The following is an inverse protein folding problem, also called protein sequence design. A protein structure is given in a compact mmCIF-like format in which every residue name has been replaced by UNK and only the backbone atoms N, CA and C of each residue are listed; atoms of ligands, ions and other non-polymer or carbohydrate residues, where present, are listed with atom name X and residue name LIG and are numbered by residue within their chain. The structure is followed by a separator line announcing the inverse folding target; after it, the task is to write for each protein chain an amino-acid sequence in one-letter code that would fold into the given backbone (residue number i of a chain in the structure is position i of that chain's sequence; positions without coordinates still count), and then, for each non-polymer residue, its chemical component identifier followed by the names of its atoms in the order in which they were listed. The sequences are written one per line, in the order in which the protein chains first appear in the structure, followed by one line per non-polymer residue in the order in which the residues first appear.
data_IF_565069719291
#
_entry.id   IF_565069719291
#
_cell.length_a   1.000
_cell.length_b   1.000
_cell.length_c   1.000
_cell.angle_alpha   90.00
_cell.angle_beta   90.00
_cell.angle_gamma   90.00
#
_symmetry.space_group_name_H-M   'P 1'
#
loop_
_entity.id
_entity.type
_entity.pdbx_description
1 polymer ?
#
# COMPACT_ATOMS: atom_id res chain seq x y z
N UNK A 1 58.23 -72.41 -3.98
CA UNK A 1 58.17 -71.27 -2.36
C UNK A 1 57.49 -70.27 -3.00
N UNK A 2 56.58 -69.90 -1.50
CA UNK A 2 55.72 -68.65 -1.53
C UNK A 2 55.99 -67.10 -2.08
N UNK A 3 55.18 -66.94 -2.64
CA UNK A 3 54.89 -65.08 -1.88
C UNK A 3 56.01 -63.71 -2.51
N UNK A 4 55.40 -63.19 -3.33
CA UNK A 4 54.81 -61.62 -2.98
C UNK A 4 53.86 -61.08 -4.34
N UNK A 5 52.46 -60.33 -3.75
CA UNK A 5 51.50 -59.76 -4.70
C UNK A 5 51.93 -58.53 -4.72
N UNK A 6 52.08 -57.68 -5.68
CA UNK A 6 51.91 -56.52 -5.36
C UNK A 6 50.61 -56.06 -6.58
N UNK A 7 49.30 -55.83 -6.38
CA UNK A 7 48.42 -54.94 -7.10
C UNK A 7 47.48 -53.92 -6.67
N UNK A 8 47.96 -53.10 -7.72
CA UNK A 8 47.70 -51.71 -7.60
C UNK A 8 46.03 -51.47 -7.55
N UNK A 9 45.32 -51.30 -6.39
CA UNK A 9 43.66 -50.96 -6.65
C UNK A 9 44.38 -49.02 -6.98
N UNK A 10 43.32 -48.66 -8.18
CA UNK A 10 42.71 -47.51 -8.34
C UNK A 10 41.64 -47.41 -7.47
N UNK A 11 41.01 -46.62 -6.73
CA UNK A 11 40.36 -45.95 -6.40
C UNK A 11 39.51 -44.72 -7.08
N UNK A 12 38.71 -45.02 -7.43
CA UNK A 12 37.77 -44.14 -8.30
C UNK A 12 36.89 -43.70 -7.40
N UNK A 13 36.89 -42.41 -7.20
CA UNK A 13 36.13 -41.65 -6.18
C UNK A 13 35.47 -40.88 -7.12
N UNK A 14 33.66 -41.49 -7.02
CA UNK A 14 32.62 -40.90 -7.56
C UNK A 14 32.26 -40.22 -6.14
N UNK A 15 32.39 -38.37 -6.63
CA UNK A 15 31.18 -37.16 -5.47
C UNK A 15 29.93 -37.22 -6.06
N UNK A 16 28.93 -37.79 -5.58
CA UNK A 16 27.48 -38.16 -5.79
C UNK A 16 26.73 -36.41 -5.15
N UNK A 17 27.35 -35.53 -5.70
CA UNK A 17 26.75 -34.32 -5.67
C UNK A 17 24.85 -34.43 -5.18
N UNK A 18 24.97 -34.26 -3.91
CA UNK A 18 22.84 -34.18 -3.85
C UNK A 18 22.41 -32.90 -4.11
N UNK A 19 21.93 -32.46 -5.03
CA UNK A 19 21.06 -31.70 -5.66
C UNK A 19 19.67 -32.04 -4.79
N UNK A 20 20.14 -30.85 -3.17
CA UNK A 20 18.88 -30.72 -2.71
C UNK A 20 17.73 -29.86 -3.80
N UNK A 21 16.74 -30.43 -4.26
CA UNK A 21 16.04 -29.74 -5.21
C UNK A 21 14.94 -29.61 -3.34
N UNK A 22 14.54 -28.32 -3.63
CA UNK A 22 13.88 -27.89 -2.25
C UNK A 22 12.50 -27.87 -3.34
N UNK A 23 11.27 -28.84 -3.42
CA UNK A 23 10.19 -28.66 -3.86
C UNK A 23 9.67 -27.51 -2.77
N UNK A 24 9.45 -26.05 -3.54
CA UNK A 24 8.43 -25.07 -2.82
C UNK A 24 7.18 -26.01 -3.25
N UNK A 25 6.39 -26.06 -1.95
CA UNK A 25 4.99 -26.97 -2.10
C UNK A 25 3.94 -25.34 -2.56
N UNK A 26 3.77 -25.22 -3.32
CA UNK A 26 2.33 -24.31 -3.83
C UNK A 26 1.83 -24.31 -2.67
N UNK A 27 1.51 -22.98 -2.11
CA UNK A 27 0.42 -22.62 -1.09
C UNK A 27 -0.10 -22.60 -1.99
N UNK A 28 -1.39 -23.09 -1.64
CA UNK A 28 -2.89 -23.25 -2.75
C UNK A 28 -3.61 -22.74 -1.89
N UNK A 29 -4.24 -21.49 -2.03
CA UNK A 29 -5.25 -20.90 -1.30
C UNK A 29 -6.45 -20.89 -1.89
N UNK A 30 -7.85 -20.76 -1.05
CA UNK A 30 -8.51 -21.08 -1.70
C UNK A 30 -9.81 -19.67 -1.61
N UNK A 31 -10.18 -19.32 -2.68
CA UNK A 31 -10.62 -18.22 -3.31
C UNK A 31 -11.75 -18.08 -2.82
N UNK A 32 -12.54 -18.83 -2.65
CA UNK A 32 -13.73 -18.78 -1.65
C UNK A 32 -13.65 -18.54 -0.04
N UNK A 33 -13.00 -18.76 0.04
CA UNK A 33 -12.24 -18.39 1.87
C UNK A 33 -11.58 -17.43 2.05
N UNK A 34 -11.17 -16.50 0.92
CA UNK A 34 -10.19 -15.39 0.34
C UNK A 34 -11.66 -14.65 0.95
N UNK A 35 -12.47 -14.27 -0.21
CA UNK A 35 -13.09 -14.08 -0.86
C UNK A 35 -14.69 -13.58 0.86
N UNK A 36 -14.74 -14.86 1.60
CA UNK A 36 -15.19 -14.80 2.60
C UNK A 36 -14.66 -13.69 3.96
N UNK A 37 -13.49 -14.47 4.02
CA UNK A 37 -12.70 -13.54 4.71
C UNK A 37 -12.46 -11.75 4.85
N UNK A 38 -12.65 -11.83 3.30
CA UNK A 38 -13.00 -9.91 3.26
C UNK A 38 -14.29 -9.27 3.46
N UNK A 39 -15.08 -10.27 3.01
CA UNK A 39 -16.49 -10.01 3.29
C UNK A 39 -16.61 -9.91 4.90
N UNK A 40 -15.93 -10.41 6.11
CA UNK A 40 -16.45 -10.33 7.59
C UNK A 40 -15.44 -9.27 7.58
N UNK A 41 -14.25 -8.82 7.11
CA UNK A 41 -13.45 -7.81 7.59
C UNK A 41 -14.33 -6.78 7.05
N UNK A 42 -14.48 -6.61 5.83
CA UNK A 42 -15.41 -5.15 5.75
C UNK A 42 -17.18 -5.54 6.94
N UNK A 43 -18.04 -6.57 6.74
CA UNK A 43 -19.11 -6.73 7.77
C UNK A 43 -18.58 -6.00 9.19
N UNK A 44 -17.08 -6.59 9.88
CA UNK A 44 -17.20 -6.46 11.12
C UNK A 44 -16.97 -4.62 11.34
N UNK A 45 -16.07 -4.25 10.30
CA UNK A 45 -15.80 -2.42 10.03
C UNK A 45 -17.23 -1.72 10.27
N UNK A 46 -17.88 -1.77 9.23
CA UNK A 46 -19.40 -1.50 8.85
C UNK A 46 -20.29 -1.58 9.95
N UNK A 47 -20.02 -2.24 10.88
CA UNK A 47 -20.54 -2.40 12.14
C UNK A 47 -20.07 -1.94 13.71
N UNK A 48 -18.37 -1.13 12.87
CA UNK A 48 -17.59 -0.91 13.91
C UNK A 48 -17.07 0.51 13.96
N UNK A 49 -18.16 1.78 12.89
CA UNK A 49 -17.95 3.14 12.06
C UNK A 49 -16.41 3.61 12.97
N UNK A 50 -15.54 4.54 12.53
CA UNK A 50 -14.55 5.18 12.80
C UNK A 50 -14.22 5.99 11.57
N UNK A 51 -13.49 7.07 12.69
CA UNK A 51 -12.79 8.53 12.40
C UNK A 51 -12.12 8.92 13.31
N UNK A 52 -11.02 9.74 12.53
CA UNK A 52 -10.00 10.38 13.09
C UNK A 52 -10.63 11.74 13.31
N UNK A 53 -11.42 12.63 12.68
CA UNK A 53 -12.19 13.93 12.49
C UNK A 53 -13.08 13.71 11.83
N UNK A 54 -13.91 13.02 10.57
CA UNK A 54 -14.74 12.89 10.12
C UNK A 54 -15.22 11.82 9.59
N UNK A 55 -16.19 11.33 9.06
CA UNK A 55 -16.65 10.26 8.17
C UNK A 55 -15.81 10.41 6.70
N UNK A 56 -15.75 11.77 6.09
CA UNK A 56 -15.28 11.87 5.01
C UNK A 56 -13.61 11.88 5.34
N UNK A 57 -12.97 12.17 6.04
CA UNK A 57 -11.79 12.24 6.41
C UNK A 57 -10.89 10.93 5.58
N UNK A 58 -9.40 10.69 5.74
CA UNK A 58 -8.43 10.51 5.00
C UNK A 58 -8.82 8.47 5.68
N UNK A 59 -8.89 8.40 6.84
CA UNK A 59 -9.06 6.91 7.54
C UNK A 59 -10.31 5.90 6.96
N UNK A 60 -11.38 6.78 6.61
CA UNK A 60 -12.57 6.70 5.77
C UNK A 60 -12.25 6.05 4.18
N UNK A 61 -11.42 7.35 4.08
CA UNK A 61 -10.95 7.35 2.50
C UNK A 61 -10.12 6.48 1.70
N UNK A 62 -9.09 5.89 2.82
CA UNK A 62 -8.10 4.36 2.60
C UNK A 62 -9.05 3.29 2.96
N UNK A 63 -10.40 2.76 3.79
CA UNK A 63 -11.06 1.77 3.94
C UNK A 63 -12.07 1.70 2.39
N UNK A 64 -12.68 2.62 1.69
CA UNK A 64 -13.70 2.93 0.85
C UNK A 64 -12.72 2.52 -0.64
N UNK A 65 -11.36 3.11 -0.50
CA UNK A 65 -10.32 2.28 -1.66
C UNK A 65 -10.36 0.79 -1.93
N UNK A 66 -9.91 0.23 -0.01
CA UNK A 66 -9.97 -1.32 -0.18
C UNK A 66 -11.28 -1.69 -0.56
N UNK A 67 -12.65 -1.34 0.05
CA UNK A 67 -14.20 -1.83 -0.74
C UNK A 67 -13.67 -1.62 -1.94
N UNK A 68 -13.68 -0.62 -2.49
CA UNK A 68 -13.52 -0.37 -4.63
C UNK A 68 -12.88 -1.39 -4.86
N UNK A 69 -11.45 -1.85 -4.40
CA UNK A 69 -11.03 -2.79 -5.02
C UNK A 69 -11.61 -4.51 -5.12
N UNK A 70 -11.50 -4.57 -3.70
CA UNK A 70 -12.52 -5.66 -3.03
C UNK A 70 -13.84 -5.89 -4.20
N UNK A 71 -14.41 -4.80 -4.50
CA UNK A 71 -15.83 -4.98 -5.72
C UNK A 71 -15.28 -5.11 -7.03
N UNK A 72 -14.18 -4.94 -7.50
CA UNK A 72 -13.72 -4.82 -8.99
C UNK A 72 -12.98 -6.31 -9.26
N UNK A 73 -12.29 -7.14 -8.17
CA UNK A 73 -12.20 -8.16 -8.19
C UNK A 73 -13.25 -9.13 -7.88
N UNK A 74 -14.44 -8.85 -7.05
CA UNK A 74 -15.12 -10.07 -6.52
C UNK A 74 -16.73 -9.42 -7.41
N UNK A 75 -16.86 -8.64 -8.19
CA UNK A 75 -17.84 -8.34 -8.59
C UNK A 75 -19.40 -8.27 -7.34
N UNK A 76 -18.76 -8.76 -6.22
CA UNK A 76 -19.72 -8.87 -5.10
C UNK A 76 -20.67 -7.96 -4.78
N UNK A 77 -21.44 -7.59 -4.95
CA UNK A 77 -22.66 -6.43 -4.28
C UNK A 77 -22.57 -5.69 -3.22
N UNK A 78 -22.12 -6.23 -2.28
CA UNK A 78 -22.02 -6.42 -0.43
C UNK A 78 -20.84 -5.05 -0.45
N UNK A 79 -20.00 -5.07 -1.35
CA UNK A 79 -19.07 -4.11 -1.60
C UNK A 79 -19.71 -2.94 -2.39
N UNK A 80 -20.20 -3.12 -3.48
CA UNK A 80 -20.99 -1.81 -3.97
C UNK A 80 -22.04 -1.49 -3.12
N UNK A 81 -22.54 -2.10 -2.29
CA UNK A 81 -23.70 -1.50 -1.36
C UNK A 81 -23.09 -0.77 0.04
N UNK A 82 -21.86 -1.21 0.44
CA UNK A 82 -21.49 -0.52 1.22
C UNK A 82 -20.32 1.03 0.71
N UNK A 83 -19.82 1.20 -0.86
CA UNK A 83 -19.30 2.35 -0.98
C UNK A 83 -21.02 2.90 -1.61
N UNK A 84 -21.98 2.93 -2.21
CA UNK A 84 -23.07 3.60 -2.11
C UNK A 84 -23.68 4.39 -0.80
N UNK A 85 -23.45 3.57 -0.05
CA UNK A 85 -24.12 3.87 1.65
C UNK A 85 -23.30 4.60 2.42
N UNK A 86 -21.74 4.90 2.16
CA UNK A 86 -21.25 5.89 2.46
C UNK A 86 -21.32 6.98 1.06
N UNK A 87 -21.47 6.61 0.39
CA UNK A 87 -21.47 7.81 -0.66
C UNK A 87 -23.15 8.92 -0.19
N UNK A 88 -24.00 8.29 -0.10
CA UNK A 88 -25.64 8.40 0.45
C UNK A 88 -24.91 9.01 1.81
N UNK A 89 -24.55 9.03 3.09
CA UNK A 89 -24.25 9.46 4.29
C UNK A 89 -23.68 10.49 4.36
N UNK A 90 -22.27 10.62 3.33
CA UNK A 90 -21.88 11.78 3.05
C UNK A 90 -21.74 12.47 2.37
N UNK A 91 -23.42 12.73 1.43
CA UNK A 91 -23.91 13.10 0.48
C UNK A 91 -22.44 13.73 -0.77
N UNK A 92 -22.00 12.92 -0.99
CA UNK A 92 -20.34 13.27 -2.04
C UNK A 92 -20.08 13.84 -1.75
N UNK A 93 -19.62 14.50 -0.41
CA UNK A 93 -18.75 15.61 -0.15
C UNK A 93 -17.41 14.91 0.34
N UNK A 94 -16.34 15.77 -0.02
CA UNK A 94 -14.96 15.15 0.58
C UNK A 94 -14.91 16.50 1.85
N UNK A 95 -13.81 15.98 2.51
CA UNK A 95 -13.67 16.92 3.84
C UNK A 95 -13.43 18.12 3.40
N UNK A 96 -13.41 19.29 4.61
CA UNK A 96 -13.43 20.51 4.13
C UNK A 96 -12.08 21.48 4.10
N UNK A 97 -10.81 20.94 4.20
CA UNK A 97 -9.29 21.08 3.97
C UNK A 97 -9.23 21.26 2.86
N UNK A 98 -9.20 22.23 2.14
CA UNK A 98 -8.90 21.83 0.45
C UNK A 98 -7.67 21.65 0.00
N UNK A 99 -6.65 22.16 1.09
CA UNK A 99 -5.12 22.10 0.41
C UNK A 99 -4.46 21.02 0.89
N UNK A 100 -5.31 20.15 2.36
CA UNK A 100 -4.77 18.71 2.57
C UNK A 100 -5.12 17.73 1.62
N UNK A 101 -4.42 16.60 1.48
CA UNK A 101 -4.37 15.50 0.38
C UNK A 101 -5.01 14.46 0.95
N UNK A 102 -4.91 14.29 2.30
CA UNK A 102 -6.43 13.45 3.62
C UNK A 102 -7.82 13.59 3.05
N UNK A 103 -7.96 14.84 2.50
CA UNK A 103 -9.25 15.35 2.63
C UNK A 103 -10.02 14.84 0.97
N UNK A 104 -9.94 14.35 0.62
CA UNK A 104 -9.98 14.07 -0.87
C UNK A 104 -9.90 12.51 -0.91
N UNK A 105 -9.24 11.67 -0.37
CA UNK A 105 -9.12 10.25 -0.25
C UNK A 105 -10.33 10.02 -0.53
N UNK A 106 -11.80 10.05 -0.18
CA UNK A 106 -12.99 9.47 -0.10
C UNK A 106 -13.09 9.41 -1.31
N UNK A 107 -13.20 10.18 -2.21
CA UNK A 107 -13.52 10.92 -3.41
C UNK A 107 -13.06 9.32 -4.88
N UNK A 108 -12.21 8.82 -4.40
CA UNK A 108 -11.85 7.38 -4.90
C UNK A 108 -13.32 6.11 -5.10
N UNK A 109 -13.49 6.24 -3.69
CA UNK A 109 -14.85 5.73 -3.79
C UNK A 109 -16.01 6.14 -4.91
N UNK A 110 -16.11 7.16 -4.70
CA UNK A 110 -17.35 8.29 -5.16
C UNK A 110 -17.16 8.02 -6.98
N UNK A 111 -15.82 8.10 -7.74
CA UNK A 111 -15.34 8.06 -8.61
C UNK A 111 -15.59 6.94 -9.28
N UNK A 112 -14.76 5.27 -8.48
CA UNK A 112 -15.22 3.92 -8.47
C UNK A 112 -16.49 3.80 -9.22
N UNK A 113 -17.73 4.46 -8.24
CA UNK A 113 -19.22 4.34 -8.40
C UNK A 113 -19.65 5.01 -9.57
N UNK A 114 -19.02 6.15 -9.93
CA UNK A 114 -19.44 6.95 -11.12
C UNK A 114 -18.91 5.79 -12.00
N UNK A 115 -17.87 5.19 -12.57
CA UNK A 115 -17.04 4.66 -13.49
C UNK A 115 -17.65 3.23 -13.67
N UNK A 116 -17.94 2.41 -12.63
CA UNK A 116 -18.42 1.19 -12.34
C UNK A 116 -20.10 0.50 -11.98
N UNK A 117 -20.70 1.51 -11.76
CA UNK A 117 -21.70 1.26 -11.34
C UNK A 117 -23.19 1.35 -12.93
N UNK A 118 -23.96 0.37 -12.51
CA UNK A 118 -24.97 0.51 -13.64
C UNK A 118 -25.97 1.84 -13.90
N UNK A 119 -26.22 2.17 -12.65
CA UNK A 119 -27.10 3.88 -12.29
C UNK A 119 -26.37 4.87 -12.60
N UNK A 120 -26.75 5.71 -13.29
CA UNK A 120 -26.10 6.74 -14.03
C UNK A 120 -26.78 8.13 -13.17
N UNK A 121 -25.97 9.21 -12.88
CA UNK A 121 -26.71 10.16 -12.45
C UNK A 121 -26.84 10.76 -11.03
N UNK A 122 -26.48 9.56 -10.02
CA UNK A 122 -26.60 9.66 -8.91
C UNK A 122 -26.00 9.93 -7.74
N UNK A 123 -24.51 9.84 -8.57
CA UNK A 123 -23.38 10.40 -7.23
C UNK A 123 -22.59 11.73 -7.75
N UNK A 124 -22.83 12.82 -7.22
CA UNK A 124 -22.71 14.61 -7.39
C UNK A 124 -21.10 14.28 -7.14
N UNK A 125 -20.22 14.87 -8.23
CA UNK A 125 -18.76 14.72 -8.29
C UNK A 125 -18.73 16.32 -8.24
N UNK A 126 -19.51 17.49 -8.24
CA UNK A 126 -19.26 18.50 -7.49
C UNK A 126 -18.29 18.96 -6.44
N UNK A 127 -18.31 18.35 -5.51
CA UNK A 127 -17.56 18.80 -4.48
C UNK A 127 -15.66 18.08 -4.42
N UNK A 128 -16.09 17.10 -5.44
CA UNK A 128 -14.64 16.69 -5.76
C UNK A 128 -14.30 17.46 -6.72
N UNK A 129 -14.59 18.09 -7.83
CA UNK A 129 -14.43 18.51 -9.02
C UNK A 129 -14.14 19.96 -7.98
N UNK A 130 -14.60 20.82 -7.23
CA UNK A 130 -14.33 21.74 -6.05
C UNK A 130 -13.03 21.93 -5.38
N UNK A 131 -12.90 20.38 -4.50
CA UNK A 131 -11.70 19.82 -4.20
C UNK A 131 -10.80 20.03 -5.24
N UNK A 132 -10.98 19.52 -6.12
CA UNK A 132 -9.46 19.49 -7.26
C UNK A 132 -9.13 20.91 -7.36
N UNK A 133 -9.84 21.60 -7.75
CA UNK A 133 -9.65 22.53 -8.03
C UNK A 133 -9.02 23.94 -7.14
N UNK A 134 -9.00 23.78 -6.23
CA UNK A 134 -8.85 24.33 -5.31
C UNK A 134 -7.20 24.13 -4.60
N UNK A 135 -7.05 22.77 -4.63
CA UNK A 135 -6.38 21.78 -3.75
C UNK A 135 -4.81 22.21 -5.07
N UNK A 136 -5.48 22.17 -6.37
CA UNK A 136 -3.74 22.11 -7.30
C UNK A 136 -3.99 23.59 -7.77
N UNK A 137 -4.75 24.54 -7.97
CA UNK A 137 -4.41 25.54 -8.79
C UNK A 137 -4.60 27.18 -7.73
N UNK A 138 -5.65 26.68 -6.41
CA UNK A 138 -5.50 27.85 -5.49
C UNK A 138 -4.24 28.18 -4.94
N UNK A 139 -3.76 29.54 -4.79
CA UNK A 139 -2.25 29.82 -4.10
C UNK A 139 -3.03 29.24 -2.47
N UNK A 140 -1.55 29.02 -2.19
CA UNK A 140 -2.15 27.67 -0.57
C UNK A 140 -0.37 28.39 -0.07
N UNK A 141 -0.10 28.36 1.24
CA UNK A 141 0.92 28.56 2.29
C UNK A 141 1.82 27.33 2.16
N UNK A 142 1.37 26.16 1.78
CA UNK A 142 2.00 24.99 1.40
C UNK A 142 2.62 25.00 0.09
N UNK A 143 2.10 25.07 -0.49
CA UNK A 143 2.57 24.98 -2.38
C UNK A 143 3.18 26.20 -2.70
N UNK A 144 3.28 27.31 -1.27
CA UNK A 144 3.99 28.81 -1.53
C UNK A 144 5.38 28.53 -0.65
N UNK A 145 5.07 27.78 0.11
CA UNK A 145 6.71 27.25 0.71
C UNK A 145 6.39 28.45 2.02
N UNK A 146 5.24 29.05 2.31
CA UNK A 146 5.63 30.01 3.32
C UNK A 146 4.76 29.53 4.97
N UNK A 147 4.39 28.63 4.98
CA UNK A 147 4.09 27.98 6.32
C UNK A 147 5.11 27.81 7.62
N UNK A 148 4.31 28.73 8.41
CA UNK A 148 5.38 28.74 9.86
C UNK A 148 5.92 27.71 10.21
N UNK A 149 5.92 26.26 10.21
CA UNK A 149 6.18 25.18 10.33
C UNK A 149 7.18 24.65 8.89
N UNK A 150 8.29 24.00 9.44
CA UNK A 150 9.12 24.46 8.60
C UNK A 150 9.17 22.94 7.94
N UNK A 151 8.58 21.77 8.06
CA UNK A 151 8.05 21.05 7.83
C UNK A 151 7.02 20.99 6.48
N UNK A 152 6.05 21.81 6.71
CA UNK A 152 5.00 22.10 5.55
C UNK A 152 5.44 22.96 4.35
N UNK A 153 6.48 22.87 3.78
CA UNK A 153 7.28 23.70 2.89
C UNK A 153 6.74 23.43 1.21
N UNK A 154 6.05 22.60 1.27
CA UNK A 154 5.35 21.87 -0.25
C UNK A 154 4.31 21.50 0.10
N UNK A 155 3.03 21.13 -0.87
CA UNK A 155 1.94 20.65 -1.02
C UNK A 155 1.89 19.44 -0.69
N UNK A 156 2.58 18.42 -0.86
CA UNK A 156 2.57 17.18 -0.15
C UNK A 156 3.79 16.98 0.57
N UNK A 157 4.46 17.73 2.10
CA UNK A 157 4.47 17.49 2.33
C UNK A 157 5.39 16.24 3.18
N UNK A 158 4.40 14.97 3.49
CA UNK A 158 4.38 13.84 4.00
C UNK A 158 3.84 13.08 2.64
N UNK A 159 4.80 11.60 3.46
CA UNK A 159 5.00 10.76 1.94
C UNK A 159 3.57 10.25 1.90
N UNK A 160 2.83 9.76 2.54
CA UNK A 160 1.17 9.52 3.35
C UNK A 160 0.46 10.32 2.38
N UNK A 161 0.05 11.64 1.81
CA UNK A 161 -0.11 12.12 0.77
C UNK A 161 -0.23 11.54 -0.66
N UNK A 162 0.88 10.71 -1.08
CA UNK A 162 0.69 9.95 -2.38
C UNK A 162 0.26 9.14 -2.60
N UNK A 163 -0.76 8.27 -1.37
CA UNK A 163 -1.81 7.80 -1.60
C UNK A 163 -3.24 8.35 -1.40
N UNK A 164 -3.36 9.37 -0.79
CA UNK A 164 -4.41 10.25 -0.75
C UNK A 164 -5.17 11.20 -2.08
N UNK A 165 -4.25 11.50 -2.55
CA UNK A 165 -4.70 12.56 -3.85
C UNK A 165 -4.06 11.92 -4.68
N UNK A 166 -3.09 11.33 -5.08
CA UNK A 166 -2.55 10.97 -6.25
C UNK A 166 -3.52 9.83 -7.18
N UNK A 167 -3.59 8.78 -6.38
CA UNK A 167 -4.49 7.20 -7.24
C UNK A 167 -6.43 8.19 -7.28
N UNK A 168 -6.35 9.12 -6.74
CA UNK A 168 -7.84 9.40 -7.03
C UNK A 168 -7.84 10.73 -8.41
N UNK A 169 -6.41 11.71 -8.59
CA UNK A 169 -6.37 12.49 -9.82
C UNK A 169 -5.99 11.64 -10.78
N UNK A 170 -5.85 10.05 -10.82
CA UNK A 170 -5.60 9.12 -12.07
C UNK A 170 -7.20 8.87 -12.22
N UNK A 171 -7.91 8.56 -11.55
CA UNK A 171 -9.40 7.67 -11.61
C UNK A 171 -9.87 9.72 -12.05
N UNK A 172 -10.25 10.35 -11.97
CA UNK A 172 -10.73 11.63 -12.40
C UNK A 172 -9.99 11.70 -13.37
N UNK A 173 -8.49 12.05 -14.19
CA UNK A 173 -8.60 12.44 -15.22
C UNK A 173 -9.17 11.47 -16.26
N UNK A 174 -8.97 10.15 -15.61
CA UNK A 174 -9.33 9.14 -16.56
C UNK A 174 -10.88 9.46 -16.95
N UNK A 175 -11.54 9.52 -16.10
CA UNK A 175 -13.00 10.04 -16.20
C UNK A 175 -13.27 10.85 -16.77
N UNK A 176 -13.01 11.94 -16.60
CA UNK A 176 -13.40 13.46 -17.15
C UNK A 176 -12.34 13.69 -18.90
N UNK A 177 -11.33 12.54 -18.86
CA UNK A 177 -10.55 13.38 -20.20
C UNK A 177 -9.43 13.98 -19.85
N UNK A 178 -9.43 14.73 -18.47
CA UNK A 178 -8.57 16.17 -18.48
C UNK A 178 -7.56 16.14 -18.03
N UNK A 179 -6.84 15.70 -18.81
CA UNK A 179 -5.17 15.11 -18.74
C UNK A 179 -4.24 15.70 -18.33
N UNK A 180 -4.38 17.53 -18.03
CA UNK A 180 -3.98 18.63 -17.22
C UNK A 180 -3.66 18.15 -15.76
N UNK A 181 -4.79 17.55 -15.29
CA UNK A 181 -4.92 17.12 -13.59
C UNK A 181 -3.63 15.81 -13.71
N UNK A 182 -3.28 15.31 -14.36
CA UNK A 182 -2.47 14.23 -14.10
C UNK A 182 -0.38 15.42 -14.40
N UNK A 183 -0.46 16.17 -14.87
CA UNK A 183 0.39 16.88 -15.11
C UNK A 183 0.97 17.92 -14.17
N UNK A 184 -0.10 18.07 -13.29
CA UNK A 184 -0.50 18.84 -11.59
C UNK A 184 -0.16 17.83 -10.77
N UNK A 185 -0.80 16.75 -10.66
CA UNK A 185 0.00 15.90 -9.85
C UNK A 185 1.46 15.44 -10.22
N UNK A 186 2.18 15.02 -11.27
CA UNK A 186 3.72 15.07 -11.70
C UNK A 186 4.16 15.97 -11.07
N UNK A 187 4.39 16.78 -11.01
CA UNK A 187 4.78 18.43 -10.39
C UNK A 187 4.76 18.11 -9.06
N UNK A 188 3.43 18.01 -8.29
CA UNK A 188 3.17 18.07 -6.92
C UNK A 188 4.10 16.53 -6.34
N UNK A 189 4.13 15.30 -7.19
CA UNK A 189 4.38 14.13 -6.81
C UNK A 189 6.09 14.25 -6.92
N UNK A 190 6.63 14.98 -7.47
CA UNK A 190 8.29 15.40 -8.33
C UNK A 190 8.62 15.99 -6.52
N UNK A 191 7.68 17.28 -6.17
CA UNK A 191 8.48 17.53 -5.28
C UNK A 191 8.42 16.89 -3.86
N UNK A 192 7.68 16.04 -3.71
CA UNK A 192 7.37 15.37 -2.69
C UNK A 192 8.92 14.01 -3.02
N UNK A 193 8.60 13.29 -4.06
CA UNK A 193 10.25 12.24 -4.16
C UNK A 193 10.82 13.16 -4.01
N UNK A 194 11.38 14.31 -4.58
CA UNK A 194 13.12 14.71 -4.37
C UNK A 194 13.13 15.17 -3.08
N UNK A 195 12.34 15.80 -2.18
CA UNK A 195 11.60 15.90 -0.47
C UNK A 195 12.36 14.57 -0.02
N UNK A 196 11.64 13.52 0.09
CA UNK A 196 11.25 12.44 1.17
C UNK A 196 11.83 11.12 0.29
N UNK A 197 11.92 10.80 -0.82
CA UNK A 197 12.65 9.60 -0.91
C UNK A 197 14.46 9.54 -1.18
N UNK A 198 14.59 8.18 -0.17
CA UNK A 198 16.06 7.95 0.04
C UNK A 198 16.41 7.16 -1.26
N UNK A 199 17.47 7.51 -2.00
CA UNK A 199 17.76 7.04 -3.31
C UNK A 199 18.72 5.85 -2.97
N UNK A 200 19.13 5.96 -1.62
CA UNK A 200 20.36 4.50 -1.26
C UNK A 200 19.68 3.44 -0.60
N UNK A 201 18.04 3.97 0.17
CA UNK A 201 17.71 2.82 0.91
C UNK A 201 16.25 2.26 -0.20
N UNK A 202 16.17 3.16 -1.01
CA UNK A 202 14.91 2.88 -1.94
C UNK A 202 13.41 2.91 -0.83
N UNK A 203 13.49 4.07 0.28
CA UNK A 203 12.34 4.08 0.82
C UNK A 203 11.90 5.54 1.13
N UNK A 204 10.84 5.65 1.22
CA UNK A 204 10.08 7.49 1.86
C UNK A 204 10.49 7.64 3.41
N UNK A 205 11.08 8.62 3.53
CA UNK A 205 10.98 8.99 5.09
C UNK A 205 9.58 9.79 4.85
N UNK A 206 8.94 9.81 6.03
CA UNK A 206 7.94 10.15 6.47
C UNK A 206 7.46 11.54 6.26
N UNK A 207 8.37 12.51 6.05
CA UNK A 207 8.45 13.90 6.36
C UNK A 207 10.15 14.25 6.54
N UNK A 208 10.04 16.02 6.17
CA UNK A 208 11.58 16.38 6.66
C UNK A 208 12.12 16.13 8.30
N UNK A 209 11.10 15.70 9.18
CA UNK A 209 12.19 15.40 10.39
C UNK A 209 12.93 14.05 10.62
N UNK A 210 12.22 12.92 9.97
CA UNK A 210 13.03 11.60 9.79
C UNK A 210 14.45 11.67 8.32
N UNK A 211 14.26 12.59 7.53
CA UNK A 211 15.81 12.88 7.09
C UNK A 211 17.06 13.47 8.07
N UNK A 212 18.26 12.61 7.40
CA UNK A 212 19.39 12.64 7.76
C UNK A 212 19.95 14.01 7.64
N UNK A 213 20.41 14.73 8.18
CA UNK A 213 21.15 15.87 7.66
C UNK A 213 23.09 15.56 8.19
N UNK A 214 23.09 14.04 8.54
CA UNK A 214 24.86 13.80 8.93
C UNK A 214 25.24 14.54 10.22
N UNK A 215 24.25 15.01 11.56
CA UNK A 215 24.52 15.63 12.58
C UNK A 215 23.82 14.98 13.78
N UNK A 216 24.48 15.15 14.84
CA UNK A 216 23.67 14.32 16.05
C UNK A 216 22.38 14.43 16.47
N UNK A 217 21.80 15.60 15.58
CA UNK A 217 20.03 15.62 16.04
C UNK A 217 19.18 14.86 14.91
N UNK A 218 19.95 14.17 14.37
CA UNK A 218 19.19 12.93 13.53
C UNK A 218 18.49 11.91 13.87
N UNK A 219 17.33 11.69 13.80
CA UNK A 219 16.18 10.92 14.36
C UNK A 219 16.89 9.54 14.06
N UNK A 220 16.93 8.46 14.80
CA UNK A 220 17.48 7.22 14.34
C UNK A 220 16.40 6.20 15.16
N UNK A 221 16.46 4.72 14.70
CA UNK A 221 15.70 3.78 15.16
C UNK A 221 16.94 3.64 16.31
N UNK A 222 16.67 2.51 17.66
CA UNK A 222 17.19 2.32 18.76
C UNK A 222 18.73 1.11 18.14
N UNK A 223 18.67 0.80 16.35
CA UNK A 223 19.95 0.06 16.45
C UNK A 223 20.69 1.00 15.49
N UNK A 224 20.70 2.03 15.40
CA UNK A 224 21.23 3.27 14.98
C UNK A 224 20.88 3.38 12.92
N UNK A 225 20.12 2.64 12.75
CA UNK A 225 19.53 3.09 11.44
C UNK A 225 18.91 4.32 11.19
N UNK A 226 18.85 5.07 9.58
CA UNK A 226 17.05 5.70 9.04
C UNK A 226 16.08 5.10 9.83
N UNK A 227 15.13 5.94 10.20
CA UNK A 227 13.80 5.63 10.30
C UNK A 227 13.12 5.40 8.89
N UNK A 228 12.36 4.23 8.95
CA UNK A 228 11.29 4.22 7.29
C UNK A 228 10.65 3.43 8.25
N UNK A 229 9.59 4.00 8.38
CA UNK A 229 7.68 3.77 8.54
C UNK A 229 7.42 2.64 7.90
N UNK A 230 7.11 1.54 8.09
CA UNK A 230 6.41 0.35 7.34
C UNK A 230 4.65 1.27 6.35
N UNK A 231 3.84 1.67 7.51
CA UNK A 231 2.69 2.07 6.65
C UNK A 231 2.90 3.36 6.22
N UNK A 232 4.03 4.07 6.22
CA UNK A 232 4.14 5.04 5.58
C UNK A 232 4.82 4.86 4.20
N UNK A 233 5.58 3.99 3.64
CA UNK A 233 5.98 3.32 2.86
C UNK A 233 5.00 2.43 2.10
N UNK A 234 3.74 1.74 2.84
CA UNK A 234 2.82 1.50 2.41
C UNK A 234 1.82 2.34 1.46
N UNK A 235 1.95 3.33 2.27
CA UNK A 235 0.86 4.14 1.34
C UNK A 235 1.75 4.62 0.19
N UNK A 236 2.80 4.91 -0.17
CA UNK A 236 3.84 5.18 -1.28
C UNK A 236 3.52 4.06 -2.51
N UNK A 237 3.72 3.00 -1.71
CA UNK A 237 3.49 1.52 -2.89
C UNK A 237 2.72 1.26 -3.61
N UNK A 238 1.57 1.56 -2.49
CA UNK A 238 0.02 0.96 -2.33
C UNK A 238 -0.38 2.06 -3.59
N UNK A 239 -0.13 3.47 -3.03
CA UNK A 239 -0.19 4.43 -4.17
C UNK A 239 0.15 4.12 -5.47
N UNK A 240 1.86 4.02 -5.96
CA UNK A 240 1.62 3.71 -7.12
C UNK A 240 0.97 2.73 -8.04
N UNK A 241 1.04 1.20 -7.11
CA UNK A 241 0.19 0.27 -7.73
C UNK A 241 -0.90 1.17 -8.05
N UNK A 242 -2.23 1.70 -7.61
CA UNK A 242 -3.49 2.34 -7.80
C UNK A 242 -3.04 3.01 -9.14
N UNK A 243 -2.29 4.04 -9.13
CA UNK A 243 -2.24 4.98 -10.10
C UNK A 243 -1.71 4.01 -11.13
N UNK A 244 -0.93 3.28 -11.27
CA UNK A 244 -0.62 2.63 -12.45
C UNK A 244 -1.15 1.75 -13.28
N UNK A 245 -2.08 1.03 -12.13
CA UNK A 245 -3.27 0.67 -12.19
C UNK A 245 -4.77 0.97 -13.65
N UNK A 246 -4.67 2.28 -13.39
CA UNK A 246 -5.57 3.71 -14.10
C UNK A 246 -4.65 3.95 -14.92
N UNK A 247 -4.00 4.60 -15.09
CA UNK A 247 -2.69 5.70 -15.40
C UNK A 247 -2.50 5.30 -17.27
N UNK A 248 -2.96 5.93 -18.03
CA UNK A 248 -2.89 6.29 -19.16
C UNK A 248 -1.70 5.45 -19.86
N UNK A 249 -1.39 4.23 -20.44
CA UNK A 249 0.13 3.71 -20.69
C UNK A 249 0.95 4.02 -21.71
N UNK A 250 0.41 5.23 -22.43
CA UNK A 250 1.05 6.58 -23.01
C UNK A 250 1.62 7.85 -22.43
N UNK A 251 0.97 7.97 -21.32
CA UNK A 251 1.34 8.95 -20.31
C UNK A 251 2.89 9.64 -20.44
N UNK A 252 3.06 10.15 -20.29
CA UNK A 252 4.43 10.74 -21.06
C UNK A 252 5.80 10.54 -19.97
N UNK A 253 5.09 10.62 -18.36
CA UNK A 253 5.59 10.58 -16.73
C UNK A 253 5.23 8.89 -16.43
N UNK A 254 4.83 7.82 -17.25
CA UNK A 254 4.59 6.72 -16.47
C UNK A 254 6.03 6.17 -16.25
N UNK A 255 6.83 6.03 -17.34
CA UNK A 255 8.13 5.34 -16.85
C UNK A 255 8.97 5.59 -15.07
N UNK A 256 8.44 6.92 -14.96
CA UNK A 256 9.14 7.18 -13.58
C UNK A 256 8.41 6.62 -12.40
N UNK A 257 6.55 6.70 -12.34
CA UNK A 257 6.02 5.97 -11.63
C UNK A 257 6.45 4.28 -11.25
N UNK A 258 6.81 3.92 -13.05
CA UNK A 258 7.11 2.41 -13.08
C UNK A 258 8.64 2.02 -12.47
N UNK A 259 9.48 2.84 -12.97
CA UNK A 259 11.12 2.58 -12.17
C UNK A 259 10.65 2.92 -10.62
N UNK A 260 9.99 3.71 -10.00
CA UNK A 260 9.71 4.09 -8.57
C UNK A 260 8.94 2.82 -7.76
N UNK A 261 8.43 2.55 -8.46
CA UNK A 261 7.65 1.29 -8.20
C UNK A 261 7.90 0.35 -8.20
N UNK A 262 8.68 -0.54 -8.96
CA UNK A 262 9.70 -1.15 -9.27
C UNK A 262 11.25 -1.17 -8.31
N UNK A 263 11.50 -0.25 -7.85
CA UNK A 263 12.46 0.13 -6.99
C UNK A 263 11.88 -0.10 -5.29
N UNK A 264 11.00 0.44 -4.69
CA UNK A 264 10.51 0.37 -3.81
C UNK A 264 9.94 -1.23 -3.43
N UNK A 265 9.16 -1.90 -4.53
CA UNK A 265 9.02 -3.34 -4.42
C UNK A 265 10.30 -3.72 -4.33
N UNK A 266 11.39 -4.09 -4.96
CA UNK A 266 12.36 -4.84 -4.63
C UNK A 266 12.83 -4.75 -3.30
N UNK A 267 12.76 -3.26 -2.97
CA UNK A 267 13.60 -3.04 -1.42
C UNK A 267 12.96 -3.74 0.10
N UNK A 268 11.53 -3.54 -0.83
CA UNK A 268 10.19 -3.96 0.42
C UNK A 268 10.39 -5.78 0.45
N UNK A 269 10.47 -5.87 -0.53
CA UNK A 269 10.73 -7.31 -0.54
C UNK A 269 12.30 -7.99 0.20
N UNK A 270 13.03 -7.29 0.15
CA UNK A 270 14.46 -7.42 0.34
C UNK A 270 14.17 -7.83 2.23
N UNK A 271 14.34 -6.55 2.69
CA UNK A 271 13.29 -6.60 3.82
C UNK A 271 12.32 -7.14 4.69
N UNK A 272 11.53 -8.06 4.17
CA UNK A 272 10.50 -8.85 4.80
C UNK A 272 11.14 -9.96 5.45
N UNK A 273 10.30 -9.60 6.80
CA UNK A 273 10.28 -10.55 8.16
C UNK A 273 10.40 -11.90 7.68
N UNK A 274 11.23 -13.04 8.25
CA UNK A 274 10.65 -14.51 7.75
C UNK A 274 9.22 -14.49 8.31
N UNK A 275 8.85 -13.98 9.26
CA UNK A 275 7.11 -14.59 9.31
C UNK A 275 6.16 -13.60 8.56
N UNK A 276 6.61 -13.31 7.50
CA UNK A 276 6.03 -12.65 6.25
C UNK A 276 5.60 -11.12 6.84
N UNK A 277 5.08 -10.56 8.03
CA UNK A 277 4.80 -9.58 8.27
C UNK A 277 5.87 -8.52 8.82
N UNK A 278 5.74 -7.54 8.02
CA UNK A 278 6.84 -6.36 7.98
C UNK A 278 6.58 -5.82 9.46
N UNK A 279 7.46 -5.20 9.85
CA UNK A 279 7.19 -4.46 11.50
C UNK A 279 6.97 -2.95 10.91
N UNK A 280 6.19 -2.29 12.38
CA UNK A 280 6.38 -0.88 12.35
C UNK A 280 7.38 0.02 11.59
N UNK A 281 8.52 -0.40 11.92
CA UNK A 281 9.86 -0.04 11.24
C UNK A 281 10.30 -1.14 10.24
N UNK A 282 10.77 -0.30 9.28
CA UNK A 282 11.26 -1.31 7.95
C UNK A 282 12.90 -1.68 8.56
N UNK A 283 13.62 -1.06 9.37
CA UNK A 283 14.56 -0.89 9.41
C UNK A 283 15.60 -1.47 10.79
N UNK A 284 14.42 -1.25 12.00
CA UNK A 284 14.34 -2.02 13.05
C UNK A 284 13.44 -2.86 13.22
N UNK A 285 13.10 -3.93 12.88
CA UNK A 285 12.36 -4.78 12.75
C UNK A 285 12.54 -5.38 14.15
N UNK A 286 13.72 -5.78 15.03
CA UNK A 286 14.27 -6.27 16.21
C UNK A 286 13.38 -5.64 17.47
N UNK A 287 12.82 -4.24 16.87
CA UNK A 287 12.22 -3.60 17.97
C UNK A 287 10.51 -3.54 18.11
N UNK A 288 10.19 -4.83 17.53
CA UNK A 288 8.79 -4.96 17.64
C UNK A 288 8.95 -6.63 17.75
N UNK A 289 8.01 -7.24 18.48
CA UNK A 289 8.17 -8.62 18.79
C UNK A 289 6.87 -9.15 17.63
N UNK A 290 6.25 -8.26 17.24
CA UNK A 290 5.40 -8.91 16.33
C UNK A 290 5.34 -7.86 15.39
N UNK A 291 4.96 -8.89 14.01
CA UNK A 291 4.38 -7.71 12.23
C UNK A 291 2.95 -6.69 12.45
N UNK A 292 3.61 -5.97 11.73
CA UNK A 292 2.35 -4.84 11.92
C UNK A 292 1.31 -4.87 10.51
N UNK A 293 -0.02 -5.13 10.77
CA UNK A 293 -1.02 -5.84 9.44
C UNK A 293 -1.48 -4.81 8.41
N UNK A 294 -1.18 -2.91 8.74
CA UNK A 294 -1.99 -2.56 7.60
C UNK A 294 -0.33 -2.03 6.63
N UNK A 295 0.54 -1.46 7.09
CA UNK A 295 1.40 -1.77 6.56
C UNK A 295 1.93 -2.86 5.45
N UNK A 296 1.74 -4.13 6.04
CA UNK A 296 2.30 -5.56 5.25
C UNK A 296 0.91 -5.81 4.63
N UNK A 297 -0.20 -5.07 4.71
CA UNK A 297 -1.63 -4.96 3.86
C UNK A 297 -1.00 -4.59 2.27
N UNK A 298 -0.74 -3.28 2.63
CA UNK A 298 -0.60 -2.43 1.32
C UNK A 298 0.88 -2.99 0.63
N UNK A 299 1.76 -3.38 1.16
CA UNK A 299 2.71 -4.50 0.37
C UNK A 299 2.52 -5.54 -0.11
N UNK A 300 1.60 -6.62 0.38
CA UNK A 300 1.05 -7.30 -0.14
C UNK A 300 -0.05 -7.47 -1.59
N UNK A 301 -0.94 -6.38 -1.24
CA UNK A 301 -1.18 -5.36 -2.48
C UNK A 301 -0.79 -5.24 -3.90
N UNK A 302 0.37 -4.45 -3.31
CA UNK A 302 1.31 -3.74 -4.67
C UNK A 302 2.21 -4.79 -5.06
N UNK A 303 2.84 -5.66 -4.54
CA UNK A 303 3.43 -6.90 -4.75
C UNK A 303 2.23 -7.74 -5.67
N UNK A 304 1.39 -8.45 -5.27
CA UNK A 304 0.69 -9.12 -6.01
C UNK A 304 0.07 -8.29 -6.96
N UNK A 305 -0.26 -7.21 -7.38
CA UNK A 305 -0.68 -6.44 -8.55
C UNK A 305 0.64 -6.17 -9.03
N UNK A 306 1.52 -5.82 -8.86
CA UNK A 306 2.87 -5.81 -9.56
C UNK A 306 2.74 -7.14 -10.87
N UNK A 307 2.82 -8.52 -10.04
CA UNK A 307 3.10 -9.72 -9.90
C UNK A 307 1.67 -10.20 -11.38
N UNK A 308 0.38 -9.71 -11.24
CA UNK A 308 -0.88 -9.60 -11.79
C UNK A 308 -0.72 -9.33 -13.15
N UNK A 309 0.26 -7.71 -13.03
CA UNK A 309 0.61 -6.78 -14.48
C UNK A 309 1.58 -7.05 -15.11
N UNK A 310 2.26 -8.16 -14.51
CA UNK A 310 3.67 -8.68 -15.26
C UNK A 310 4.23 -7.71 -15.60
N UNK A 311 5.05 -6.52 -14.09
CA UNK A 311 5.77 -5.92 -14.03
C UNK A 311 6.77 -6.38 -12.85
N UNK A 312 6.37 -7.39 -11.98
CA UNK A 312 7.24 -7.76 -11.20
C UNK A 312 7.66 -9.50 -11.51
N UNK A 313 8.53 -9.98 -11.54
CA UNK A 313 8.32 -11.79 -11.63
C UNK A 313 7.94 -12.00 -10.93
N UNK A 314 6.90 -13.36 -11.31
CA UNK A 314 6.12 -14.28 -10.34
C UNK A 314 6.88 -15.09 -9.66
N UNK A 315 8.52 -15.59 -10.30
CA UNK A 315 8.89 -16.58 -9.59
C UNK A 315 9.82 -16.02 -8.30
N UNK A 316 10.06 -14.79 -8.55
CA UNK A 316 10.85 -13.96 -7.64
C UNK A 316 9.98 -13.64 -6.42
N UNK A 317 8.95 -12.92 -6.37
CA UNK A 317 7.93 -12.61 -5.69
C UNK A 317 7.21 -13.17 -4.56
N UNK A 318 6.01 -14.40 -5.60
CA UNK A 318 5.32 -15.07 -5.35
C UNK A 318 5.63 -15.56 -3.85
N UNK A 319 6.59 -16.01 -3.32
CA UNK A 319 6.41 -16.64 -1.98
C UNK A 319 6.76 -15.60 -0.85
N UNK A 320 6.58 -13.91 -1.25
CA UNK A 320 7.18 -13.03 -0.65
C UNK A 320 5.58 -12.73 0.12
N UNK A 321 5.02 -12.81 -1.88
CA UNK A 321 3.32 -12.36 -1.12
C UNK A 321 2.93 -13.12 -0.79
N UNK A 322 2.88 -14.75 -0.69
CA UNK A 322 1.52 -15.90 0.27
C UNK A 322 2.36 -15.64 1.29
N UNK A 323 3.69 -15.69 1.90
CA UNK A 323 4.15 -15.42 3.26
C UNK A 323 2.98 -14.21 3.64
N UNK A 324 3.56 -13.26 3.16
CA UNK A 324 2.67 -11.91 3.80
C UNK A 324 1.03 -12.29 3.94
N UNK A 325 0.56 -12.76 2.72
CA UNK A 325 -1.10 -13.01 3.32
C UNK A 325 -1.86 -13.74 4.02
N UNK A 326 -0.85 -15.32 4.20
CA UNK A 326 -0.94 -16.55 5.04
C UNK A 326 -0.92 -15.69 6.28
N UNK A 327 -0.07 -14.86 7.01
CA UNK A 327 0.13 -14.44 8.15
C UNK A 327 -0.85 -13.43 8.48
N UNK A 328 -1.14 -12.51 7.48
CA UNK A 328 -2.15 -11.41 7.33
C UNK A 328 -3.50 -12.01 7.70
N UNK A 329 -3.96 -13.34 7.00
CA UNK A 329 -5.16 -13.80 7.24
C UNK A 329 -5.47 -14.83 8.82
N UNK A 330 -4.31 -15.07 9.51
CA UNK A 330 -3.98 -15.46 10.80
C UNK A 330 -4.05 -14.04 11.50
N UNK A 331 -4.04 -13.01 11.81
CA UNK A 331 -4.62 -11.82 11.89
C UNK A 331 -5.61 -11.37 11.88
N UNK A 332 -6.71 -11.98 11.28
CA UNK A 332 -8.19 -11.94 11.48
C UNK A 332 -8.62 -12.33 12.18
N UNK A 333 -9.39 -12.68 13.82
CA UNK A 333 -10.44 -12.56 14.45
C UNK A 333 -11.33 -13.24 13.56
N UNK A 334 -12.04 -14.37 14.47
CA UNK A 334 -13.19 -15.44 14.29
C UNK A 334 -14.38 -14.35 13.86
N UNK A 335 -14.28 -13.13 14.43
CA UNK A 335 -15.84 -12.10 14.42
C UNK A 335 -15.63 -11.26 12.94
N UNK A 336 -14.30 -11.59 12.51
CA UNK A 336 -14.08 -10.94 11.49
C UNK A 336 -13.20 -9.50 11.25
N UNK A 337 -12.53 -8.77 12.53
CA UNK A 337 -12.19 -7.63 12.97
C UNK A 337 -10.04 -8.17 12.39
N UNK A 338 -10.13 -7.33 11.65
CA UNK A 338 -8.55 -7.15 11.45
C UNK A 338 -7.67 -6.74 12.71
N UNK A 339 -7.34 -7.44 13.39
CA UNK A 339 -6.15 -7.28 14.59
C UNK A 339 -4.47 -6.69 14.45
N UNK A 340 -3.77 -6.48 14.85
CA UNK A 340 -2.41 -5.81 14.69
C UNK A 340 -2.12 -4.91 13.82
N UNK A 341 -3.33 -3.94 13.56
CA UNK A 341 -3.16 -2.51 13.32
C UNK A 341 -2.87 -1.67 14.03
N UNK A 342 -1.17 -0.90 13.56
CA UNK A 342 -1.08 0.05 14.40
C UNK A 342 -1.83 1.39 14.31
N UNK A 343 -2.53 2.08 15.59
CA UNK A 343 -3.35 3.38 15.55
C UNK A 343 -2.72 4.07 14.62
N UNK A 344 -3.38 5.40 14.20
CA UNK A 344 -3.13 6.49 13.72
C UNK A 344 -2.12 6.79 14.39
N UNK A 345 -0.98 7.58 13.37
CA UNK A 345 0.53 7.80 13.92
C UNK A 345 1.43 8.38 12.47
N UNK A 346 2.38 8.62 13.11
CA UNK A 346 3.07 8.92 11.95
C UNK A 346 4.64 8.99 11.79
N UNK A 347 5.27 7.36 12.68
CA UNK A 347 6.18 6.89 13.19
C UNK A 347 6.15 5.50 13.48
N UNK A 348 7.10 4.92 13.69
CA UNK A 348 7.32 3.51 14.41
C UNK A 348 6.76 3.93 15.64
N UNK A 349 5.41 2.79 16.04
CA UNK A 349 4.70 2.84 17.21
C UNK A 349 4.41 1.24 17.01
N UNK A 350 3.83 0.43 18.46
CA UNK A 350 3.54 -1.21 18.58
C UNK A 350 1.70 -0.98 18.58
N UNK A 351 1.51 -2.20 17.66
CA UNK A 351 0.43 -2.69 17.58
C UNK A 351 0.12 -3.79 18.71
N UNK A 352 -1.18 -3.98 18.65
CA UNK A 352 -1.69 -5.66 19.27
C UNK A 352 -2.87 -5.93 18.64
N UNK A 353 -3.15 -7.27 19.34
CA UNK A 353 -3.96 -8.29 18.51
C UNK A 353 -5.31 -7.85 18.45
N UNK A 354 -5.73 -6.12 19.45
CA UNK A 354 -7.12 -5.99 19.54
C UNK A 354 -7.03 -4.70 19.05
N UNK A 355 -5.77 -4.36 18.81
CA UNK A 355 -5.83 -2.84 17.67
C UNK A 355 -5.63 -2.79 15.98
N UNK A 356 -7.11 -2.20 16.01
CA UNK A 356 -7.99 -2.33 14.32
C UNK A 356 -8.12 -1.02 14.05
N UNK A 357 -8.28 -0.58 12.99
CA UNK A 357 -8.78 0.73 12.25
C UNK A 357 -9.05 0.36 10.95
N UNK A 358 -10.08 1.20 10.28
CA UNK A 358 -10.66 1.10 9.06
C UNK A 358 -9.91 0.88 8.04
N UNK A 359 -8.75 1.90 7.83
CA UNK A 359 -7.40 1.85 7.27
C UNK A 359 -6.96 0.76 6.71
N UNK A 360 -6.80 -0.13 8.44
CA UNK A 360 -6.39 -1.34 8.19
C UNK A 360 -7.05 -3.03 7.53
N UNK A 361 -8.51 -1.93 7.99
CA UNK A 361 -9.49 -3.35 6.99
C UNK A 361 -9.15 -2.93 5.18
N UNK A 362 -9.16 -1.69 5.07
CA UNK A 362 -8.84 -1.20 3.50
C UNK A 362 -7.84 -2.11 3.37
N UNK A 363 -6.63 -2.10 4.05
CA UNK A 363 -5.21 -2.55 3.38
C UNK A 363 -5.59 -4.41 3.49
N UNK A 364 -6.21 -4.37 4.18
CA UNK A 364 -6.24 -6.47 4.27
C UNK A 364 -7.16 -6.40 3.04
N UNK A 365 -8.39 -5.48 2.27
CA UNK A 365 -9.16 -5.57 1.62
C UNK A 365 -8.41 -5.98 0.18
N UNK A 366 -7.52 -5.08 0.09
CA UNK A 366 -6.62 -4.52 -0.79
C UNK A 366 -5.65 -5.69 -1.07
N UNK A 367 -5.20 -6.14 -0.18
CA UNK A 367 -4.41 -7.56 -0.16
C UNK A 367 -4.88 -8.72 -0.95
N UNK A 368 -6.06 -8.61 -0.14
CA UNK A 368 -7.27 -10.12 -1.11
C UNK A 368 -8.16 -9.41 -2.29
N UNK A 369 -7.82 -8.78 -2.39
CA UNK A 369 -7.97 -8.45 -4.03
C UNK A 369 -7.20 -8.66 -5.39
N UNK A 370 -6.40 -8.78 -5.00
CA UNK A 370 -5.37 -8.85 -5.43
C UNK A 370 -4.36 -10.51 -5.72
N UNK A 371 -4.68 -10.59 -4.23
CA UNK A 371 -4.29 -12.49 -3.75
C UNK A 371 -5.30 -13.25 -4.93
N UNK A 372 -6.72 -13.10 -4.62
CA UNK A 372 -7.69 -13.68 -5.63
C UNK A 372 -7.60 -13.61 -6.51
N UNK A 373 -6.94 -12.82 -7.50
CA UNK A 373 -6.59 -13.02 -8.99
C UNK A 373 -4.89 -13.89 -9.65
N UNK A 374 -4.34 -13.78 -8.22
CA UNK A 374 -3.09 -14.90 -8.49
C UNK A 374 -3.32 -16.41 -9.08
N UNK A 375 -3.32 -16.52 -10.38
CA UNK A 375 -3.13 -18.16 -10.87
C UNK A 375 -2.20 -18.80 -10.13
N UNK A 376 -2.63 -20.08 -9.64
CA UNK A 376 -1.72 -20.95 -9.41
C UNK A 376 -0.50 -20.99 -10.46
#
# INVERSE_FOLDING_TARGET
MKKNQTFRNLVTISLIGILCVYTVSAQQFNNKEIEKAMVRAMEWQEAHPIFAVAPTDWTNGAYQVGIARAHKTTQNQIFLAALKNTGYRNKWNTYDRYFHADDVTVSYGYLYLVMNDTRKNYVDLKPTETFIQKHLYEPNKWRDGTDKDPVKNILWWWCDALFMAPPMLTLYANHTGEMNHLDTMHKYYMETYNLLYNKEEHLFARDTRYQWKGNADDLKEENGKKIFWSRGNGWVLGGLALILDDMPKDYKHRDFYLNLYKEMAAKIKSIQPEDGLWRTSLLSPESFDHGEVSGSGFYTFALAWGINNGILDKSEYVSSVYKAWAALEKCQQDTGMVGWVQNIGADPQPASVDSWQNFGTGAFLLAGSEILKMDD
#
